data_IF_919856337748
#
_entry.id   IF_919856337748
#
_cell.length_a   1.000
_cell.length_b   1.000
_cell.length_c   1.000
_cell.angle_alpha   90.00
_cell.angle_beta   90.00
_cell.angle_gamma   90.00
#
_symmetry.space_group_name_H-M   'P 1'
#
loop_
_entity.id
_entity.type
_entity.pdbx_description
1 polymer ?
#
# COMPACT_ATOMS: atom_id res chain seq x y z
N UNK A 1 -9.65 -15.12 -1.35
CA UNK A 1 -10.03 -13.56 -2.03
C UNK A 1 -9.89 -13.86 -3.14
N UNK A 2 -11.11 -13.98 -4.29
CA UNK A 2 -10.98 -14.05 -5.09
C UNK A 2 -10.57 -12.88 -6.59
N UNK A 3 -9.43 -12.94 -7.23
CA UNK A 3 -9.65 -11.83 -8.03
C UNK A 3 -11.15 -11.55 -9.18
N UNK A 4 -11.09 -10.92 -8.89
CA UNK A 4 -12.57 -10.20 -9.73
C UNK A 4 -11.57 -9.51 -11.17
N UNK A 5 -11.72 -10.64 -11.76
CA UNK A 5 -11.44 -10.49 -13.46
C UNK A 5 -12.49 -9.84 -14.21
N UNK A 6 -12.22 -8.49 -14.59
CA UNK A 6 -13.26 -7.93 -15.35
C UNK A 6 -13.17 -8.15 -16.76
N UNK A 7 -14.49 -8.39 -17.43
CA UNK A 7 -13.52 -8.71 -19.39
C UNK A 7 -13.60 -7.34 -20.06
N UNK A 8 -12.52 -7.59 -20.81
CA UNK A 8 -12.46 -6.21 -21.54
C UNK A 8 -13.41 -4.94 -21.88
N UNK A 9 -14.99 -5.82 -22.35
CA UNK A 9 -15.90 -5.04 -22.35
C UNK A 9 -16.23 -4.37 -21.67
N UNK A 10 -16.31 -4.85 -20.51
CA UNK A 10 -16.59 -3.89 -19.14
C UNK A 10 -15.94 -2.83 -19.19
N UNK A 11 -15.06 -2.75 -19.19
CA UNK A 11 -13.62 -2.35 -18.91
C UNK A 11 -13.60 -1.04 -20.06
N UNK A 12 -14.23 -1.28 -21.09
CA UNK A 12 -14.27 -0.01 -22.44
C UNK A 12 -15.30 0.53 -22.08
N UNK A 13 -16.57 0.22 -21.59
CA UNK A 13 -17.73 0.94 -21.15
C UNK A 13 -17.47 2.13 -20.00
N UNK A 14 -16.73 1.47 -19.36
CA UNK A 14 -16.42 2.61 -18.33
C UNK A 14 -14.98 3.46 -17.62
N UNK A 15 -14.43 3.49 -18.93
CA UNK A 15 -13.04 4.02 -19.13
C UNK A 15 -13.12 5.83 -18.99
N UNK A 16 -14.69 6.04 -19.96
CA UNK A 16 -14.91 7.86 -19.77
C UNK A 16 -15.46 8.25 -17.91
N UNK A 17 -16.09 7.72 -16.92
CA UNK A 17 -16.74 7.97 -16.31
C UNK A 17 -15.98 8.62 -15.14
N UNK A 18 -16.24 9.74 -14.97
CA UNK A 18 -15.35 10.26 -13.62
C UNK A 18 -16.09 9.84 -12.61
N UNK A 19 -15.28 9.26 -11.20
CA UNK A 19 -15.69 8.81 -10.44
C UNK A 19 -16.10 9.87 -9.17
N UNK A 20 -16.04 10.85 -9.27
CA UNK A 20 -16.22 11.99 -8.63
C UNK A 20 -17.37 12.90 -9.12
N UNK A 21 -18.22 12.50 -9.92
CA UNK A 21 -20.00 12.68 -10.48
C UNK A 21 -20.75 11.50 -11.30
N UNK A 22 -21.14 10.59 -10.05
CA UNK A 22 -21.46 9.72 -10.44
C UNK A 22 -23.25 10.12 -10.82
N UNK A 23 -24.42 9.81 -11.25
CA UNK A 23 -25.66 10.49 -11.61
C UNK A 23 -26.08 9.26 -10.70
N UNK A 24 -27.60 9.21 -9.88
CA UNK A 24 -28.21 8.35 -9.09
C UNK A 24 -28.67 7.09 -10.01
N UNK A 25 -28.75 6.79 -10.99
CA UNK A 25 -28.96 5.56 -11.99
C UNK A 25 -27.20 4.68 -12.05
N UNK A 26 -26.28 5.29 -11.81
CA UNK A 26 -24.65 4.92 -11.79
C UNK A 26 -24.46 4.25 -10.52
N UNK A 27 -25.23 4.93 -9.48
CA UNK A 27 -25.30 4.52 -7.90
C UNK A 27 -25.98 3.47 -7.73
N UNK A 28 -27.09 2.89 -8.26
CA UNK A 28 -28.02 2.22 -7.99
C UNK A 28 -27.48 0.74 -8.87
N UNK A 29 -26.82 0.70 -10.15
CA UNK A 29 -26.79 -0.28 -10.82
C UNK A 29 -25.40 -1.27 -10.88
N UNK A 30 -24.55 -1.26 -9.65
CA UNK A 30 -23.58 -1.50 -9.43
C UNK A 30 -22.49 -1.23 -10.02
N UNK A 31 -22.57 -0.19 -10.97
CA UNK A 31 -21.21 0.80 -11.57
C UNK A 31 -20.75 1.34 -10.82
N UNK A 32 -20.78 1.68 -9.82
CA UNK A 32 -20.31 2.25 -8.33
C UNK A 32 -19.51 1.71 -8.28
N UNK A 33 -19.86 0.03 -7.51
CA UNK A 33 -18.67 -0.66 -6.73
C UNK A 33 -17.40 -0.89 -8.17
N UNK A 34 -18.17 -1.30 -9.38
CA UNK A 34 -16.94 -0.92 -10.19
C UNK A 34 -16.18 -0.35 -10.65
N UNK A 35 -16.70 0.96 -10.73
CA UNK A 35 -15.72 2.22 -10.51
C UNK A 35 -15.20 2.99 -8.96
N UNK A 36 -15.77 2.23 -8.33
CA UNK A 36 -15.20 2.54 -6.83
C UNK A 36 -13.88 1.33 -6.78
N UNK A 37 -13.83 0.27 -7.37
CA UNK A 37 -12.62 -0.60 -7.70
C UNK A 37 -11.64 0.13 -8.93
N UNK A 38 -12.11 0.62 -9.60
CA UNK A 38 -11.61 1.36 -10.37
C UNK A 38 -10.94 3.08 -10.29
N UNK A 39 -11.18 4.14 -8.60
CA UNK A 39 -10.84 4.66 -8.42
C UNK A 39 -9.30 5.31 -8.67
N UNK A 40 -8.59 4.30 -9.02
CA UNK A 40 -7.32 4.73 -8.71
C UNK A 40 -6.30 3.90 -9.94
N UNK A 41 -7.49 3.28 -10.90
CA UNK A 41 -6.98 2.50 -12.14
C UNK A 41 -6.40 1.10 -11.94
N UNK A 42 -5.67 0.97 -13.16
CA UNK A 42 -4.94 -0.09 -13.40
C UNK A 42 -3.90 0.22 -13.55
N UNK A 43 -2.80 -1.09 -12.62
CA UNK A 43 -1.26 -0.97 -12.80
C UNK A 43 -0.90 -1.20 -14.30
N UNK A 44 0.14 0.09 -14.58
CA UNK A 44 0.97 -0.19 -15.98
C UNK A 44 1.53 -1.55 -15.69
N UNK A 45 1.70 -2.16 -15.08
CA UNK A 45 2.65 -3.25 -14.76
C UNK A 45 2.28 -4.81 -14.90
N UNK A 46 1.19 -5.13 -14.01
CA UNK A 46 0.62 -5.93 -13.64
C UNK A 46 -0.95 -6.10 -14.30
N UNK A 47 -0.77 -5.04 -14.66
CA UNK A 47 -2.91 -4.91 -15.14
C UNK A 47 -3.76 -5.07 -13.92
N UNK A 48 -3.34 -5.33 -12.75
CA UNK A 48 -4.27 -5.16 -11.37
C UNK A 48 -4.84 -4.01 -10.87
N UNK A 49 -5.82 -3.82 -10.19
CA UNK A 49 -6.37 -2.69 -10.08
C UNK A 49 -5.22 -2.08 -8.99
N UNK A 50 -4.78 -0.52 -9.01
CA UNK A 50 -4.29 0.33 -8.16
C UNK A 50 -5.01 0.17 -7.05
N UNK A 51 -4.41 0.11 -5.45
CA UNK A 51 -4.89 0.89 -4.28
C UNK A 51 -4.76 2.16 -4.09
N UNK A 52 -3.90 2.87 -5.03
CA UNK A 52 -3.69 4.51 -4.31
C UNK A 52 -3.30 4.85 -5.94
N UNK A 53 -3.48 5.90 -6.63
CA UNK A 53 -3.23 6.82 -7.83
C UNK A 53 -1.60 6.42 -7.65
N UNK A 54 -0.93 5.93 -7.22
CA UNK A 54 0.62 5.72 -7.56
C UNK A 54 0.87 4.52 -7.08
N UNK A 55 0.52 3.64 -6.25
CA UNK A 55 0.49 2.21 -5.82
C UNK A 55 -0.29 1.20 -6.30
N UNK A 56 0.09 0.24 -6.36
CA UNK A 56 0.06 -1.17 -7.12
C UNK A 56 0.46 -2.09 -5.82
N UNK A 57 -0.46 -2.20 -4.77
CA UNK A 57 -0.16 -3.01 -3.32
C UNK A 57 0.36 -4.45 -4.06
N UNK A 58 0.11 -4.93 -5.10
CA UNK A 58 0.47 -6.33 -5.62
C UNK A 58 1.86 -6.13 -6.36
N UNK A 59 2.03 -5.52 -6.67
CA UNK A 59 3.53 -4.98 -7.41
C UNK A 59 4.59 -4.60 -6.58
N UNK A 60 4.08 -3.79 -5.13
CA UNK A 60 5.01 -3.65 -3.89
C UNK A 60 5.02 -4.99 -3.19
N UNK A 61 3.97 -5.73 -3.33
CA UNK A 61 4.57 -7.07 -2.06
C UNK A 61 4.73 -7.49 -2.58
N UNK A 62 4.81 -7.99 -3.99
CA UNK A 62 6.03 -9.11 -4.61
C UNK A 62 7.70 -8.46 -4.74
N UNK A 63 7.80 -7.23 -4.84
CA UNK A 63 9.13 -6.63 -4.37
C UNK A 63 9.34 -6.31 -2.51
N UNK A 64 8.52 -6.47 -2.00
CA UNK A 64 9.04 -6.44 -0.57
C UNK A 64 9.04 -7.81 -0.23
N UNK A 65 8.82 -8.74 -0.61
CA UNK A 65 8.92 -10.32 -0.19
C UNK A 65 10.79 -10.93 -1.19
N UNK A 66 10.83 -10.11 -2.16
CA UNK A 66 12.44 -10.30 -2.96
C UNK A 66 13.08 -9.25 -2.41
N UNK A 67 12.58 -8.31 -1.05
CA UNK A 67 14.27 -7.73 -0.25
C UNK A 67 13.63 -8.29 1.28
N UNK A 68 12.81 -8.75 1.84
CA UNK A 68 12.55 -9.02 2.97
C UNK A 68 13.98 -9.83 3.72
N UNK A 69 14.94 -10.62 2.77
CA UNK A 69 16.31 -10.76 3.83
C UNK A 69 17.37 -9.31 3.82
N UNK A 70 16.79 -8.53 3.74
CA UNK A 70 17.83 -7.57 3.30
C UNK A 70 17.13 -6.59 4.90
N UNK A 71 15.88 -6.68 5.31
CA UNK A 71 15.20 -6.00 6.10
C UNK A 71 15.39 -7.08 7.44
N UNK A 72 16.61 -7.27 7.88
CA UNK A 72 16.02 -7.44 9.60
C UNK A 72 17.05 -6.65 10.79
N UNK A 73 15.98 -6.95 11.60
CA UNK A 73 16.30 -6.33 12.79
C UNK A 73 17.07 -7.13 13.96
N UNK A 74 17.33 -8.29 13.51
CA UNK A 74 17.99 -8.88 14.07
C UNK A 74 17.08 -9.59 15.44
N UNK A 75 15.69 -9.13 15.32
CA UNK A 75 14.80 -9.63 16.11
C UNK A 75 13.50 -10.30 14.73
N UNK A 76 13.12 -11.37 15.61
CA UNK A 76 12.04 -12.57 14.53
C UNK A 76 10.95 -11.60 14.73
N UNK A 77 10.65 -11.59 15.73
CA UNK A 77 9.17 -11.10 15.93
C UNK A 77 8.78 -9.49 15.52
N UNK A 78 9.99 -8.42 15.59
CA UNK A 78 9.55 -7.55 14.74
C UNK A 78 10.13 -7.81 13.07
N UNK A 79 10.20 -8.38 12.68
CA UNK A 79 11.05 -8.61 11.50
C UNK A 79 9.34 -9.31 11.09
N UNK A 80 9.33 -10.31 11.53
CA UNK A 80 7.79 -10.96 11.18
C UNK A 80 6.55 -9.83 11.26
N UNK A 81 6.76 -9.22 12.36
CA UNK A 81 5.54 -8.19 12.06
C UNK A 81 5.31 -6.68 10.90
N UNK A 82 6.57 -6.47 10.78
CA UNK A 82 7.08 -5.66 9.43
C UNK A 82 6.96 -6.15 8.10
N UNK A 83 7.23 -7.58 7.98
CA UNK A 83 6.72 -7.98 7.03
C UNK A 83 5.26 -8.16 6.56
N UNK A 84 4.61 -8.87 7.20
CA UNK A 84 3.22 -8.74 7.46
C UNK A 84 2.43 -7.16 7.38
N UNK A 85 3.45 -6.32 7.63
CA UNK A 85 2.57 -4.83 7.76
C UNK A 85 2.98 -4.44 5.98
N UNK A 86 4.12 -4.24 5.92
CA UNK A 86 4.56 -4.12 3.87
C UNK A 86 3.73 -4.76 2.96
N UNK A 87 3.30 -6.02 3.65
CA UNK A 87 2.49 -6.54 2.34
C UNK A 87 0.88 -6.02 2.50
N UNK A 88 0.65 -5.90 3.92
CA UNK A 88 -0.57 -4.83 3.66
C UNK A 88 -0.88 -3.88 3.82
N UNK A 89 0.29 -3.06 3.07
CA UNK A 89 0.18 -1.68 2.65
C UNK A 89 -0.45 -1.67 1.47
N UNK A 90 -1.73 -0.26 1.65
CA UNK A 90 -2.18 0.15 0.38
C UNK A 90 -2.01 1.67 -0.13
N UNK A 91 -1.04 1.84 0.58
CA UNK A 91 -0.03 3.07 -0.14
C UNK A 91 0.99 3.45 0.19
N UNK A 92 2.03 4.16 -0.29
CA UNK A 92 2.75 4.62 0.58
C UNK A 92 3.53 5.53 1.49
N UNK A 93 1.95 5.33 2.53
CA UNK A 93 2.32 6.20 3.67
C UNK A 93 1.83 5.10 4.97
N UNK A 94 1.94 4.07 4.64
CA UNK A 94 1.59 2.58 5.31
C UNK A 94 3.04 1.55 5.53
N UNK A 95 3.51 1.78 4.23
CA UNK A 95 5.00 0.98 4.16
C UNK A 95 5.99 1.56 5.27
N UNK A 96 6.07 0.35 6.58
CA UNK A 96 6.88 0.61 7.79
C UNK A 96 8.31 0.00 7.13
N UNK A 97 9.36 0.73 7.45
CA UNK A 97 10.77 0.26 7.21
C UNK A 97 11.20 0.29 8.65
N UNK A 98 12.64 -0.78 8.75
CA UNK A 98 13.44 -1.10 9.30
C UNK A 98 14.90 -0.08 9.40
N UNK A 99 15.23 0.60 9.92
CA UNK A 99 16.31 0.86 9.39
C UNK A 99 17.71 1.08 10.70
N UNK A 100 18.41 0.31 10.17
CA UNK A 100 19.78 0.36 10.87
C UNK A 100 20.18 0.67 11.97
N UNK A 101 20.32 0.78 13.98
CA UNK A 101 20.69 1.67 14.57
C UNK A 101 21.88 2.58 14.08
N UNK A 102 23.16 1.70 13.48
CA UNK A 102 24.14 2.27 13.04
C UNK A 102 24.03 3.22 11.70
N UNK A 103 23.06 3.46 11.16
CA UNK A 103 22.86 4.07 9.66
C UNK A 103 22.46 5.97 10.42
N UNK A 104 22.14 5.89 12.01
CA UNK A 104 21.54 7.02 12.59
C UNK A 104 23.15 7.72 12.89
N UNK A 105 23.15 8.69 12.83
CA UNK A 105 24.30 9.96 13.18
C UNK A 105 23.34 10.93 14.05
N UNK A 106 24.33 12.02 15.24
CA UNK A 106 24.14 12.46 15.94
C UNK A 106 22.83 12.74 16.79
N UNK A 107 22.93 11.34 17.82
CA UNK A 107 21.67 10.73 18.22
C UNK A 107 22.05 11.57 19.41
N UNK A 108 20.90 12.54 20.24
CA UNK A 108 20.21 13.24 21.07
C UNK A 108 19.18 12.50 21.73
N UNK A 109 18.86 12.65 22.92
CA UNK A 109 18.03 12.22 23.95
C UNK A 109 17.12 13.32 23.91
N UNK A 110 15.92 13.54 23.38
CA UNK A 110 14.92 14.65 23.56
C UNK A 110 13.88 14.01 24.84
N UNK A 111 13.29 12.99 25.47
CA UNK A 111 12.30 12.77 26.16
C UNK A 111 12.31 10.88 26.76
N UNK A 112 11.75 10.97 28.16
CA UNK A 112 11.24 9.78 28.14
C UNK A 112 9.99 9.13 28.69
N UNK A 113 8.86 8.49 28.14
CA UNK A 113 7.67 8.22 28.53
C UNK A 113 7.17 6.91 29.10
N UNK A 114 5.90 7.20 29.44
CA UNK A 114 5.74 5.55 30.13
C UNK A 114 5.99 4.22 29.03
N UNK A 115 5.82 4.71 27.88
CA UNK A 115 6.32 3.62 27.21
C UNK A 115 7.20 3.24 26.18
N UNK A 116 8.52 4.52 26.56
CA UNK A 116 9.81 4.48 25.67
C UNK A 116 10.70 5.39 25.94
N UNK A 117 12.16 5.66 25.14
CA UNK A 117 12.46 6.80 24.92
C UNK A 117 12.68 7.37 23.75
N UNK A 118 12.66 8.41 23.73
CA UNK A 118 12.28 9.44 22.69
C UNK A 118 14.23 9.91 22.56
N UNK A 119 14.66 9.40 21.07
CA UNK A 119 15.90 10.34 20.28
C UNK A 119 15.72 10.95 19.14
N UNK A 120 16.11 11.89 18.77
CA UNK A 120 16.98 12.45 17.75
C UNK A 120 17.60 12.08 16.80
N UNK A 121 18.04 11.77 15.60
CA UNK A 121 19.20 12.03 14.42
C UNK A 121 18.98 12.02 13.88
N UNK A 122 19.96 12.56 12.81
CA UNK A 122 20.42 12.42 11.55
C UNK A 122 20.43 11.43 10.40
#
# INVERSE_FOLDING_TARGET
MDEIKLSDDVIEQIKDFNHNHLTEEQELSSIDKLITDKKYGLCKKCKQLNTDYYYCQSCKSQNFKQNFINWSSGNHDIDEFIQKAQLKAKNERQIIEWIEYNKFENIEYLAKGGFGTIFKAV
#
